data_IF_777473210100
#
_entry.id   IF_777473210100
#
_cell.length_a   1.000
_cell.length_b   1.000
_cell.length_c   1.000
_cell.angle_alpha   90.00
_cell.angle_beta   90.00
_cell.angle_gamma   90.00
#
_symmetry.space_group_name_H-M   'P 1'
#
loop_
_entity.id
_entity.type
_entity.pdbx_description
1 polymer ?
#
# COMPACT_ATOMS: atom_id res chain seq x y z
N UNK A 1 14.10 66.81 -53.27
CA UNK A 1 13.43 65.57 -52.99
C UNK A 1 13.93 64.64 -54.15
N UNK A 2 14.70 63.78 -53.87
CA UNK A 2 15.33 62.23 -54.21
C UNK A 2 14.19 61.57 -54.25
N UNK A 3 13.06 61.07 -53.70
CA UNK A 3 11.94 60.00 -53.64
C UNK A 3 10.37 61.03 -53.76
N UNK A 4 9.87 60.12 -54.82
CA UNK A 4 8.10 60.59 -54.80
C UNK A 4 7.52 60.78 -53.28
N UNK A 5 6.59 61.17 -53.11
CA UNK A 5 5.85 60.86 -51.69
C UNK A 5 4.89 59.95 -51.87
N UNK A 6 4.36 59.60 -53.01
CA UNK A 6 3.53 58.37 -52.47
C UNK A 6 4.76 56.32 -52.40
N UNK A 7 5.85 56.57 -52.50
CA UNK A 7 6.62 55.70 -52.64
C UNK A 7 6.96 55.57 -51.04
N UNK A 8 7.25 56.74 -50.58
CA UNK A 8 7.25 57.27 -48.86
C UNK A 8 6.16 56.97 -48.20
N UNK A 9 4.65 57.27 -48.51
CA UNK A 9 4.07 57.11 -47.82
C UNK A 9 3.39 55.48 -47.98
N UNK A 10 3.65 54.74 -48.88
CA UNK A 10 3.46 53.46 -49.06
C UNK A 10 4.40 52.61 -47.90
N UNK A 11 5.55 52.85 -47.53
CA UNK A 11 6.73 52.68 -47.24
C UNK A 11 6.49 52.98 -45.51
N UNK A 12 5.43 53.97 -44.92
CA UNK A 12 5.66 54.74 -43.64
C UNK A 12 4.71 53.32 -42.57
N UNK A 13 3.99 52.42 -42.76
CA UNK A 13 3.55 51.23 -41.96
C UNK A 13 4.62 50.38 -41.91
N UNK A 14 5.57 50.27 -42.73
CA UNK A 14 6.58 49.27 -42.53
C UNK A 14 7.77 50.00 -41.76
N UNK A 15 7.70 51.24 -41.72
CA UNK A 15 8.75 52.15 -41.27
C UNK A 15 8.54 51.91 -39.59
N UNK A 16 7.11 52.23 -39.47
CA UNK A 16 6.62 52.46 -38.11
C UNK A 16 6.63 51.10 -37.10
N UNK A 17 6.30 50.12 -37.90
CA UNK A 17 6.44 48.70 -37.61
C UNK A 17 8.07 48.42 -37.29
N UNK A 18 8.93 49.13 -37.72
CA UNK A 18 10.40 48.95 -36.99
C UNK A 18 11.31 47.81 -38.76
N UNK A 19 10.24 47.47 -38.90
CA UNK A 19 10.87 45.94 -40.31
C UNK A 19 11.57 47.01 -41.62
N UNK A 20 11.52 47.93 -41.50
CA UNK A 20 12.24 48.39 -42.96
C UNK A 20 14.08 48.42 -42.84
N UNK A 21 14.77 48.19 -43.83
CA UNK A 21 16.09 47.99 -44.03
C UNK A 21 16.73 49.55 -43.90
N UNK A 22 18.24 49.44 -43.31
CA UNK A 22 18.61 50.50 -42.66
C UNK A 22 19.06 51.82 -44.01
N UNK A 23 19.07 51.23 -45.27
CA UNK A 23 19.08 52.06 -46.37
C UNK A 23 17.35 52.82 -46.55
N UNK A 24 16.05 51.87 -46.52
CA UNK A 24 14.90 52.31 -46.48
C UNK A 24 14.98 53.84 -45.20
N UNK A 25 15.44 53.05 -44.34
CA UNK A 25 15.11 53.96 -43.20
C UNK A 25 15.73 55.74 -43.62
N UNK A 26 16.64 55.68 -43.72
CA UNK A 26 17.71 57.02 -43.90
C UNK A 26 16.87 57.45 -45.32
N UNK A 27 16.67 56.65 -45.98
CA UNK A 27 15.29 57.57 -47.19
C UNK A 27 14.59 58.38 -46.52
N UNK A 28 13.65 57.45 -45.86
CA UNK A 28 12.38 57.73 -45.09
C UNK A 28 12.57 58.99 -44.58
N UNK A 29 13.66 59.42 -43.18
CA UNK A 29 13.94 60.02 -42.64
C UNK A 29 14.31 61.46 -43.16
N UNK A 30 15.54 60.89 -43.76
CA UNK A 30 15.34 62.45 -44.99
C UNK A 30 14.53 63.05 -45.36
N UNK A 31 13.12 62.15 -46.41
CA UNK A 31 12.22 62.80 -46.86
C UNK A 31 11.39 63.69 -45.46
N UNK A 32 11.22 62.85 -44.49
CA UNK A 32 10.10 63.34 -43.50
C UNK A 32 10.53 65.00 -42.99
N UNK A 33 12.00 64.80 -43.09
CA UNK A 33 12.55 66.44 -42.72
C UNK A 33 12.02 67.20 -43.84
N UNK A 34 11.75 67.38 -45.03
CA UNK A 34 11.84 68.28 -46.35
C UNK A 34 10.23 68.20 -46.32
N UNK A 35 9.79 67.26 -45.93
CA UNK A 35 8.52 67.38 -46.12
C UNK A 35 7.29 67.36 -45.23
N UNK A 36 6.41 68.01 -45.40
CA UNK A 36 5.30 68.58 -44.14
C UNK A 36 4.23 67.15 -44.68
N UNK A 37 3.78 67.07 -45.83
CA UNK A 37 2.58 66.01 -46.42
C UNK A 37 3.22 64.77 -45.41
N UNK A 38 4.26 64.47 -45.80
CA UNK A 38 4.54 62.79 -45.21
C UNK A 38 4.95 62.58 -43.97
N UNK A 39 4.89 64.03 -43.38
CA UNK A 39 5.18 64.09 -42.04
C UNK A 39 3.84 63.85 -41.06
N UNK A 40 2.78 64.69 -42.21
CA UNK A 40 1.26 64.62 -41.25
C UNK A 40 0.78 63.07 -41.65
N UNK A 41 1.30 62.38 -42.40
CA UNK A 41 0.80 61.34 -43.04
C UNK A 41 1.22 60.19 -41.66
N UNK A 42 2.78 60.35 -41.45
CA UNK A 42 3.30 59.55 -40.39
C UNK A 42 2.77 59.56 -38.75
N UNK A 43 2.61 60.84 -38.69
CA UNK A 43 1.65 61.18 -37.42
C UNK A 43 0.35 60.68 -37.07
N UNK A 44 -0.62 60.63 -38.16
CA UNK A 44 -1.80 59.96 -38.61
C UNK A 44 -1.80 58.29 -38.03
N UNK A 45 -0.80 57.49 -38.45
CA UNK A 45 -0.65 56.63 -38.34
C UNK A 45 -0.27 56.31 -36.80
N UNK A 46 0.60 56.97 -36.15
CA UNK A 46 0.71 56.80 -34.74
C UNK A 46 -0.58 57.44 -33.41
N UNK A 47 -1.51 57.92 -34.20
CA UNK A 47 -3.21 58.03 -34.09
C UNK A 47 -3.78 57.15 -33.79
N UNK A 48 -3.58 56.29 -35.16
CA UNK A 48 -4.32 54.63 -34.98
C UNK A 48 -3.63 53.86 -33.93
N UNK A 49 -2.58 54.17 -33.88
CA UNK A 49 -2.18 53.08 -32.63
C UNK A 49 -2.55 53.19 -31.43
N UNK A 50 -2.82 54.47 -30.86
CA UNK A 50 -3.62 54.93 -29.67
C UNK A 50 -4.84 54.55 -29.81
N UNK A 51 -5.41 54.09 -30.67
CA UNK A 51 -6.89 53.92 -30.71
C UNK A 51 -7.31 52.17 -30.77
N UNK A 52 -6.36 51.31 -30.26
CA UNK A 52 -5.67 50.14 -30.16
C UNK A 52 -5.43 49.99 -28.44
N UNK A 53 -5.85 49.66 -27.61
CA UNK A 53 -5.12 49.27 -26.33
C UNK A 53 -4.50 47.77 -25.95
N UNK A 54 -3.30 47.67 -26.97
CA UNK A 54 -2.92 46.42 -26.77
C UNK A 54 -2.00 46.10 -25.46
N UNK A 55 -1.70 47.08 -24.65
CA UNK A 55 -1.01 47.12 -23.40
C UNK A 55 -1.84 46.62 -22.24
N UNK A 56 -3.43 47.08 -21.87
CA UNK A 56 -3.65 46.78 -20.62
C UNK A 56 -4.45 45.16 -20.41
N UNK A 57 -5.04 44.56 -21.81
CA UNK A 57 -5.33 43.40 -22.19
C UNK A 57 -4.37 42.72 -21.67
N UNK A 58 -3.22 42.72 -22.19
CA UNK A 58 -1.95 41.94 -21.87
C UNK A 58 -1.48 41.77 -20.99
N UNK A 59 -1.24 42.85 -19.85
CA UNK A 59 -0.95 42.37 -18.79
C UNK A 59 -1.88 42.33 -17.49
N UNK A 60 -2.99 42.49 -18.05
CA UNK A 60 -3.98 41.96 -17.39
C UNK A 60 -4.75 40.13 -17.27
N UNK A 61 -3.94 39.62 -18.60
CA UNK A 61 -4.19 38.51 -18.72
C UNK A 61 -2.93 37.47 -18.51
N UNK A 62 -2.08 38.11 -18.29
CA UNK A 62 -1.04 37.79 -17.82
C UNK A 62 -0.87 37.98 -16.45
N UNK A 63 -1.47 38.82 -15.59
CA UNK A 63 -1.61 39.08 -14.04
C UNK A 63 -2.74 38.45 -13.65
N UNK A 64 -3.50 37.23 -14.35
CA UNK A 64 -4.84 37.09 -14.53
C UNK A 64 -4.06 35.51 -14.45
N UNK A 65 -3.35 35.15 -15.34
CA UNK A 65 -3.24 34.05 -15.73
C UNK A 65 -1.77 33.37 -14.70
N UNK A 66 -1.24 34.47 -13.61
CA UNK A 66 0.33 34.12 -12.55
C UNK A 66 -1.03 33.93 -11.10
N UNK A 67 -2.48 34.78 -11.33
CA UNK A 67 -2.61 34.38 -10.08
C UNK A 67 -3.37 33.36 -9.62
N UNK A 68 -3.75 33.03 -11.55
CA UNK A 68 -4.82 31.53 -11.34
C UNK A 68 -4.15 30.21 -11.26
N UNK A 69 -2.26 30.53 -11.83
CA UNK A 69 -1.45 29.57 -11.57
C UNK A 69 -0.68 29.89 -10.10
N UNK A 70 -0.41 30.46 -9.24
CA UNK A 70 -0.62 30.94 -8.03
C UNK A 70 -1.42 30.17 -7.01
N UNK A 71 -2.84 29.84 -7.39
CA UNK A 71 -4.04 29.81 -6.72
C UNK A 71 -4.12 28.09 -7.46
N UNK A 72 -3.52 27.72 -8.19
CA UNK A 72 -3.45 26.19 -8.52
C UNK A 72 -2.61 25.29 -7.99
N UNK A 73 -1.01 25.95 -8.04
CA UNK A 73 -0.15 25.49 -7.30
C UNK A 73 -0.69 25.81 -5.58
N UNK A 74 -0.95 26.84 -4.70
CA UNK A 74 -1.52 26.31 -3.41
C UNK A 74 -2.68 25.13 -3.14
N UNK A 75 -3.36 25.23 -4.17
CA UNK A 75 -3.97 24.10 -4.47
C UNK A 75 -4.20 23.12 -4.29
N UNK A 76 -3.09 22.77 -5.49
CA UNK A 76 -2.50 21.07 -5.37
C UNK A 76 -1.47 20.90 -4.38
N UNK A 77 -1.33 21.67 -3.88
CA UNK A 77 0.20 21.46 -2.66
C UNK A 77 -0.90 21.09 -1.49
N UNK A 78 -1.77 21.97 -1.12
CA UNK A 78 -3.04 21.23 -0.04
C UNK A 78 -3.49 19.75 -0.63
N UNK A 79 -3.81 19.87 -1.66
CA UNK A 79 -4.27 18.28 -1.95
C UNK A 79 -3.40 17.22 -2.18
N UNK A 80 -2.08 17.38 -2.34
CA UNK A 80 -1.21 16.67 -2.18
C UNK A 80 -0.65 16.24 -0.74
N UNK A 81 -0.51 17.23 0.06
CA UNK A 81 -0.67 16.99 1.35
C UNK A 81 -1.61 16.15 1.71
N UNK A 82 -2.79 16.75 1.74
CA UNK A 82 -4.24 16.05 2.03
C UNK A 82 -4.28 14.30 1.55
N UNK A 83 -3.58 14.04 -0.13
CA UNK A 83 -3.22 12.61 -0.39
C UNK A 83 -2.57 11.95 0.63
N UNK A 84 -1.06 12.67 0.60
CA UNK A 84 -0.20 11.71 1.61
C UNK A 84 -0.72 12.25 2.81
N UNK A 85 -1.24 12.60 3.80
CA UNK A 85 -2.28 12.35 4.98
C UNK A 85 -3.16 10.53 4.58
N UNK A 86 -3.74 10.99 3.78
CA UNK A 86 -4.79 9.59 3.33
C UNK A 86 -4.11 8.27 3.35
N UNK A 87 -3.16 8.65 2.91
CA UNK A 87 -2.18 7.86 2.50
C UNK A 87 -1.65 6.74 3.64
N UNK A 88 -0.82 7.94 4.44
CA UNK A 88 -0.47 7.48 5.97
C UNK A 88 -1.81 7.37 6.78
N UNK A 89 -2.50 7.36 6.60
CA UNK A 89 -4.00 6.91 7.87
C UNK A 89 -4.44 5.63 7.48
N UNK A 90 -4.26 4.93 5.59
CA UNK A 90 -4.39 4.12 5.26
C UNK A 90 -3.55 3.26 5.63
N UNK A 91 -1.94 3.33 5.43
CA UNK A 91 -1.03 2.72 5.92
C UNK A 91 -1.01 2.25 7.35
N UNK A 92 -1.65 3.12 8.34
CA UNK A 92 -1.59 2.97 9.66
C UNK A 92 -2.78 2.04 10.32
N UNK A 93 -3.67 2.10 9.60
CA UNK A 93 -4.90 1.61 9.62
C UNK A 93 -5.05 0.15 9.36
N UNK A 94 -3.80 -0.46 8.20
CA UNK A 94 -3.51 -1.30 7.82
C UNK A 94 -2.23 -2.32 8.86
N UNK A 95 -1.14 -1.45 9.09
CA UNK A 95 -1.08 -1.92 10.24
C UNK A 95 -1.11 -2.18 11.36
N UNK A 96 -2.32 -1.56 11.86
CA UNK A 96 -3.01 -1.98 12.99
C UNK A 96 -3.76 -3.36 12.88
N UNK A 97 -4.14 -3.41 11.40
CA UNK A 97 -5.15 -4.52 11.47
C UNK A 97 -4.57 -6.00 11.36
N UNK A 98 -3.03 -5.63 10.49
CA UNK A 98 -2.26 -6.77 10.61
C UNK A 98 -2.06 -6.89 12.28
N UNK A 99 -1.25 -6.24 13.11
CA UNK A 99 -0.79 -6.22 14.40
C UNK A 99 -1.98 -6.90 14.90
N UNK A 100 -3.67 -6.70 14.90
CA UNK A 100 -4.66 -7.71 15.70
C UNK A 100 -4.80 -8.74 15.19
N UNK A 101 -4.47 -9.03 13.56
CA UNK A 101 -4.58 -10.64 13.16
C UNK A 101 -3.61 -11.23 13.63
N UNK A 102 -2.29 -10.63 14.13
CA UNK A 102 -0.87 -11.51 14.46
C UNK A 102 -1.46 -11.28 16.09
N UNK A 103 -1.88 -11.22 16.87
CA UNK A 103 -2.41 -11.30 18.34
C UNK A 103 -3.42 -11.94 18.25
N UNK A 104 -4.30 -12.52 17.74
CA UNK A 104 -5.40 -12.89 17.68
C UNK A 104 -5.25 -14.21 17.59
N UNK A 105 -4.65 -15.46 18.63
CA UNK A 105 -4.64 -16.31 18.70
C UNK A 105 -6.00 -17.46 18.57
N UNK A 106 -6.27 -18.21 17.73
CA UNK A 106 -7.37 -19.21 17.15
C UNK A 106 -6.54 -20.58 17.80
N UNK A 107 -7.45 -21.72 18.41
CA UNK A 107 -7.11 -22.69 18.41
C UNK A 107 -7.62 -23.59 16.92
N UNK A 108 -6.32 -24.39 16.41
CA UNK A 108 -6.25 -25.20 14.94
C UNK A 108 -7.50 -26.18 15.30
N UNK A 109 -8.80 -25.86 14.39
CA UNK A 109 -10.01 -26.93 14.18
C UNK A 109 -9.34 -28.69 13.83
N UNK A 110 -10.04 -29.30 14.85
CA UNK A 110 -9.12 -30.89 14.11
C UNK A 110 -9.78 -31.01 12.59
N UNK A 111 -9.91 -31.73 12.08
CA UNK A 111 -10.59 -31.58 10.76
C UNK A 111 -9.57 -33.16 9.76
N UNK A 112 -9.75 -33.39 8.76
CA UNK A 112 -9.26 -33.62 7.49
C UNK A 112 -7.59 -33.85 7.84
N UNK A 113 -7.39 -32.70 8.12
CA UNK A 113 -5.64 -31.94 7.78
C UNK A 113 -4.61 -32.20 9.16
N UNK A 114 -5.43 -32.60 10.18
CA UNK A 114 -4.30 -32.99 11.42
C UNK A 114 -4.20 -34.78 11.42
N UNK A 115 -3.06 -35.54 11.33
CA UNK A 115 -3.24 -36.89 11.76
C UNK A 115 -1.69 -36.62 12.74
N UNK A 116 -1.58 -37.97 13.09
CA UNK A 116 -0.47 -38.64 13.81
C UNK A 116 -0.42 -39.98 13.49
N UNK A 117 0.99 -40.09 13.71
CA UNK A 117 1.48 -40.86 13.09
C UNK A 117 3.00 -41.52 14.10
N UNK A 118 3.39 -42.82 13.83
CA UNK A 118 4.36 -43.13 14.39
C UNK A 118 5.70 -43.42 12.86
N UNK A 119 6.79 -42.33 13.07
CA UNK A 119 7.79 -42.80 11.91
C UNK A 119 8.81 -42.74 12.75
N UNK A 120 10.00 -43.48 12.50
CA UNK A 120 11.21 -43.93 13.02
C UNK A 120 11.14 -43.50 14.43
N UNK A 121 10.15 -44.48 15.25
CA UNK A 121 10.15 -44.22 16.85
C UNK A 121 9.82 -42.84 17.35
N UNK A 122 9.18 -42.09 16.61
CA UNK A 122 8.69 -40.77 17.37
C UNK A 122 7.51 -40.81 16.28
N UNK A 123 6.90 -40.07 17.58
CA UNK A 123 5.15 -39.74 17.81
C UNK A 123 5.37 -38.09 17.27
N UNK A 124 4.81 -37.90 15.69
CA UNK A 124 4.72 -37.05 14.92
C UNK A 124 2.92 -36.76 14.89
N UNK A 125 2.85 -35.49 14.78
CA UNK A 125 1.46 -34.55 14.41
C UNK A 125 2.16 -34.34 12.46
N UNK A 126 1.21 -34.40 11.57
CA UNK A 126 1.47 -33.62 10.23
C UNK A 126 0.20 -32.94 10.25
N UNK A 127 0.11 -31.48 10.21
CA UNK A 127 -0.94 -30.52 9.71
C UNK A 127 -0.40 -30.19 8.80
N UNK A 128 -1.96 -30.27 7.62
CA UNK A 128 -2.09 -29.42 6.19
C UNK A 128 -2.59 -28.07 6.33
N UNK A 129 -2.07 -27.29 5.39
CA UNK A 129 -3.00 -26.04 5.03
C UNK A 129 -3.00 -25.42 5.96
N UNK A 130 -1.69 -25.10 6.94
CA UNK A 130 -1.52 -24.55 8.23
C UNK A 130 -0.42 -24.29 9.20
N UNK A 131 0.62 -23.15 9.64
CA UNK A 131 1.13 -23.24 10.73
C UNK A 131 1.17 -23.24 11.82
N UNK A 132 0.93 -24.04 12.71
CA UNK A 132 0.99 -24.03 14.21
C UNK A 132 2.15 -23.17 14.72
N UNK A 133 1.93 -21.79 15.52
CA UNK A 133 3.18 -21.54 15.69
C UNK A 133 3.25 -21.58 17.18
N UNK A 134 2.17 -22.40 17.94
CA UNK A 134 2.51 -22.77 19.85
C UNK A 134 1.72 -24.39 19.14
N UNK A 135 2.17 -25.54 19.69
CA UNK A 135 2.06 -26.36 20.43
C UNK A 135 2.66 -27.10 21.86
N UNK A 136 0.85 -27.47 22.68
CA UNK A 136 0.80 -27.45 24.08
C UNK A 136 0.36 -29.19 24.09
N UNK A 137 1.78 -29.72 24.75
CA UNK A 137 1.59 -31.57 24.84
C UNK A 137 1.83 -31.28 26.70
N UNK A 138 0.56 -32.25 26.95
CA UNK A 138 0.84 -33.05 28.12
C UNK A 138 0.88 -34.62 28.47
N UNK A 139 1.71 -35.13 29.24
CA UNK A 139 1.75 -36.56 29.01
C UNK A 139 1.28 -37.03 30.76
N UNK A 140 -0.02 -37.85 30.52
CA UNK A 140 -1.02 -38.72 31.80
C UNK A 140 -0.44 -39.68 31.63
N UNK A 141 0.08 -40.09 33.46
CA UNK A 141 0.17 -41.01 33.18
C UNK A 141 -0.83 -41.81 34.37
N UNK A 142 -1.83 -43.16 33.57
CA UNK A 142 -3.08 -43.32 34.98
C UNK A 142 -2.87 -45.07 35.33
N UNK A 143 -3.14 -45.46 35.92
CA UNK A 143 -3.52 -46.84 36.19
C UNK A 143 -5.15 -46.84 36.12
N UNK A 144 -5.44 -47.39 34.80
CA UNK A 144 -6.96 -47.85 34.89
C UNK A 144 -6.66 -49.78 35.23
N UNK A 145 -7.35 -49.93 36.55
CA UNK A 145 -7.04 -51.51 36.88
C UNK A 145 -5.88 -52.07 37.03
N UNK A 146 -5.44 -52.77 36.34
CA UNK A 146 -3.92 -53.86 36.81
C UNK A 146 -3.29 -53.19 35.07
N UNK A 147 -3.62 -51.87 34.78
CA UNK A 147 -2.39 -51.55 33.68
C UNK A 147 -1.95 -50.28 33.68
N UNK A 148 -1.17 -49.99 33.95
CA UNK A 148 -0.66 -48.39 33.37
C UNK A 148 -0.70 -48.07 31.97
N UNK A 149 -1.88 -47.62 31.61
CA UNK A 149 -2.01 -46.42 30.96
C UNK A 149 -1.28 -45.27 30.85
N UNK A 150 -0.83 -45.01 29.27
CA UNK A 150 -0.19 -43.49 29.14
C UNK A 150 -0.63 -42.69 28.06
N UNK A 151 -1.62 -41.49 28.16
CA UNK A 151 -1.75 -40.51 27.15
C UNK A 151 -1.27 -39.54 27.12
N UNK A 152 -1.39 -38.96 25.58
CA UNK A 152 -0.76 -37.69 24.78
C UNK A 152 -1.74 -37.28 24.53
N UNK A 153 -2.03 -36.07 25.42
CA UNK A 153 -2.68 -34.77 25.07
C UNK A 153 -2.37 -33.74 24.53
N UNK A 154 -3.10 -33.19 23.63
CA UNK A 154 -2.06 -32.05 22.51
C UNK A 154 -3.00 -31.21 22.31
N UNK A 155 -2.61 -29.47 21.68
CA UNK A 155 -3.38 -28.86 20.79
C UNK A 155 -2.54 -28.17 20.11
N UNK A 156 -2.73 -27.82 18.93
CA UNK A 156 -2.00 -26.56 17.65
C UNK A 156 -3.00 -25.25 17.82
N UNK A 157 -2.48 -24.50 17.84
CA UNK A 157 -3.37 -23.10 17.84
C UNK A 157 -1.71 -22.40 16.93
N UNK A 158 -2.64 -21.29 15.91
CA UNK A 158 -1.76 -20.39 14.96
C UNK A 158 -2.27 -19.19 15.10
N UNK A 159 -2.40 -18.22 14.13
CA UNK A 159 -2.72 -16.67 14.32
C UNK A 159 -3.74 -16.80 13.35
N UNK A 160 -4.83 -15.79 13.47
CA UNK A 160 -5.47 -15.30 12.08
C UNK A 160 -4.63 -15.41 10.48
N UNK A 161 -3.57 -14.61 10.89
CA UNK A 161 -2.84 -13.88 10.14
C UNK A 161 -1.98 -15.88 8.95
N UNK A 162 -1.39 -16.65 10.15
CA UNK A 162 -1.50 -17.35 9.04
C UNK A 162 -2.43 -18.52 8.38
N UNK A 163 -3.54 -18.88 8.77
CA UNK A 163 -4.63 -18.79 8.19
C UNK A 163 -4.93 -17.90 6.79
N UNK A 164 -4.56 -16.38 6.95
CA UNK A 164 -4.33 -15.96 5.69
C UNK A 164 -3.58 -15.87 4.56
N UNK A 165 -2.42 -16.34 5.38
CA UNK A 165 -0.92 -16.23 4.16
C UNK A 165 -0.76 -17.75 4.21
N UNK A 166 -0.82 -18.99 4.82
CA UNK A 166 -0.78 -20.00 4.81
C UNK A 166 -1.19 -20.59 3.16
N UNK A 167 -0.15 -21.55 2.45
CA UNK A 167 -1.02 -22.22 1.13
C UNK A 167 -1.50 -23.37 1.56
N UNK A 168 -2.42 -23.86 1.30
CA UNK A 168 -2.93 -25.32 1.61
C UNK A 168 -2.59 -26.65 0.75
N UNK A 169 -1.38 -26.41 -0.09
CA UNK A 169 -0.24 -27.23 -0.45
C UNK A 169 0.80 -27.78 0.12
N UNK A 170 1.06 -27.05 1.54
CA UNK A 170 2.29 -27.14 2.37
C UNK A 170 1.85 -28.41 3.54
N UNK A 171 2.75 -28.86 4.27
CA UNK A 171 2.55 -29.61 5.18
C UNK A 171 3.74 -29.72 6.74
N UNK A 172 3.31 -29.04 7.39
CA UNK A 172 4.05 -28.77 8.92
C UNK A 172 3.90 -30.05 9.73
N UNK A 173 5.11 -30.40 10.53
CA UNK A 173 5.24 -31.56 10.86
C UNK A 173 6.15 -31.03 12.59
N UNK A 174 5.28 -31.92 13.25
CA UNK A 174 5.41 -31.45 14.65
C UNK A 174 5.49 -32.63 15.29
N UNK A 175 7.15 -32.97 16.02
CA UNK A 175 7.48 -33.74 16.73
C UNK A 175 6.80 -33.73 18.09
N UNK A 176 5.97 -35.14 18.64
CA UNK A 176 4.99 -34.86 19.43
C UNK A 176 5.35 -35.31 21.51
N UNK A 177 6.13 -36.53 20.34
CA UNK A 177 7.49 -37.24 21.50
C UNK A 177 8.26 -37.73 20.56
N UNK A 178 9.62 -37.30 20.99
CA UNK A 178 11.01 -37.74 20.51
C UNK A 178 11.44 -39.40 20.93
N UNK A 179 12.08 -40.07 19.95
CA UNK A 179 12.48 -41.84 20.15
C UNK A 179 12.99 -41.98 21.73
N UNK A 180 13.87 -40.95 21.94
CA UNK A 180 14.64 -41.05 22.84
C UNK A 180 13.58 -40.64 24.83
N UNK A 181 12.74 -40.58 24.66
CA UNK A 181 11.08 -40.36 25.48
C UNK A 181 10.26 -41.58 25.52
N UNK A 182 10.67 -42.46 24.82
CA UNK A 182 9.67 -43.82 24.88
C UNK A 182 8.01 -43.21 24.55
N UNK A 183 8.27 -42.74 22.78
CA UNK A 183 7.61 -42.46 22.02
C UNK A 183 6.18 -44.05 21.92
N UNK A 184 7.31 -45.13 22.50
CA UNK A 184 6.40 -46.69 22.08
C UNK A 184 5.91 -46.90 23.59
N UNK A 185 5.92 -46.24 24.55
CA UNK A 185 5.26 -46.40 26.07
C UNK A 185 3.80 -45.46 25.63
N UNK A 186 3.38 -44.41 24.86
CA UNK A 186 2.20 -43.72 24.70
C UNK A 186 1.29 -45.02 24.09
N UNK A 187 0.31 -45.05 24.77
CA UNK A 187 -1.11 -46.04 24.42
C UNK A 187 -1.68 -45.27 23.58
N UNK A 188 -2.07 -43.85 23.55
CA UNK A 188 -3.36 -42.88 23.13
C UNK A 188 -2.85 -41.37 22.96
N UNK A 189 -2.81 -40.77 21.85
CA UNK A 189 -3.00 -39.73 21.79
C UNK A 189 -4.37 -38.73 21.47
N UNK A 190 -4.06 -37.83 21.96
CA UNK A 190 -6.15 -36.90 22.05
C UNK A 190 -5.55 -35.81 21.96
N UNK A 191 -6.06 -35.18 20.96
CA UNK A 191 -6.55 -33.74 20.47
C UNK A 191 -7.63 -33.06 21.24
N UNK A 192 -7.25 -32.07 22.48
CA UNK A 192 -7.81 -31.34 23.41
C UNK A 192 -7.70 -30.08 23.48
N UNK A 193 -8.55 -28.87 23.71
CA UNK A 193 -8.53 -27.60 23.45
C UNK A 193 -9.11 -27.21 24.60
N UNK A 194 -9.41 -27.84 26.14
CA UNK A 194 -9.93 -27.29 27.14
C UNK A 194 -8.50 -26.97 28.05
N UNK A 195 -9.29 -27.41 29.12
CA UNK A 195 -8.34 -26.66 30.46
C UNK A 195 -7.16 -27.78 30.58
N UNK A 196 -5.81 -27.61 30.42
CA UNK A 196 -4.86 -28.47 30.94
C UNK A 196 -4.53 -28.56 32.61
N UNK A 197 -4.83 -27.92 33.37
CA UNK A 197 -4.52 -27.68 34.86
C UNK A 197 -4.94 -28.94 35.41
N UNK A 198 -3.87 -29.16 35.89
CA UNK A 198 -3.92 -30.45 36.78
C UNK A 198 -4.28 -31.69 36.11
N UNK A 199 -4.22 -31.58 34.48
CA UNK A 199 -4.55 -32.96 33.96
C UNK A 199 -3.71 -34.19 34.38
N UNK A 200 -3.00 -33.87 35.15
CA UNK A 200 -1.71 -35.32 35.17
C UNK A 200 -2.00 -36.04 36.48
N UNK A 201 -2.88 -34.98 37.45
CA UNK A 201 -3.34 -35.33 38.91
C UNK A 201 -4.77 -35.46 38.61
N UNK A 202 -5.40 -35.69 37.61
CA UNK A 202 -7.12 -35.33 37.98
C UNK A 202 -7.20 -37.42 38.28
N UNK A 203 -8.31 -37.58 39.10
CA UNK A 203 -8.67 -39.27 38.84
C UNK A 203 -9.18 -39.70 37.89
N UNK A 204 -9.48 -41.08 37.78
CA UNK A 204 -9.70 -41.79 36.86
C UNK A 204 -11.02 -41.09 35.82
N UNK A 205 -12.06 -41.12 36.98
CA UNK A 205 -13.68 -40.09 36.29
C UNK A 205 -13.26 -39.03 35.43
N UNK A 206 -12.46 -38.16 35.58
CA UNK A 206 -12.60 -36.76 35.70
C UNK A 206 -11.49 -36.99 34.54
N UNK A 207 -10.44 -37.92 34.37
CA UNK A 207 -9.62 -37.94 33.03
C UNK A 207 -10.58 -38.47 31.89
N UNK A 208 -11.63 -38.95 32.05
CA UNK A 208 -12.70 -40.22 31.32
C UNK A 208 -13.47 -39.00 30.26
N UNK A 209 -13.84 -37.83 31.93
CA UNK A 209 -14.62 -37.16 30.76
C UNK A 209 -13.49 -35.88 30.03
N UNK A 210 -12.47 -36.22 30.52
CA UNK A 210 -11.28 -34.93 29.52
C UNK A 210 -11.31 -35.77 28.23
N UNK A 211 -11.22 -37.11 28.80
CA UNK A 211 -10.87 -38.27 26.73
C UNK A 211 -12.33 -38.26 26.02
N UNK A 212 -13.70 -38.22 26.72
CA UNK A 212 -14.69 -38.08 25.97
C UNK A 212 -15.05 -36.66 25.47
N UNK A 213 -14.01 -35.44 25.74
CA UNK A 213 -14.60 -34.50 25.59
C UNK A 213 -13.04 -34.11 23.93
N UNK A 214 -12.22 -35.01 24.11
CA UNK A 214 -11.03 -35.12 22.98
C UNK A 214 -11.40 -36.33 21.96
N UNK A 215 -10.14 -35.63 21.14
CA UNK A 215 -10.39 -36.78 19.65
C UNK A 215 -8.94 -37.62 19.58
N UNK A 216 -9.53 -38.43 19.63
CA UNK A 216 -8.22 -39.79 19.46
C UNK A 216 -7.80 -39.80 17.91
N UNK A 217 -6.73 -39.08 17.95
CA UNK A 217 -5.80 -38.87 16.71
C UNK A 217 -4.82 -40.01 16.42
N UNK A 218 -4.41 -40.84 17.60
CA UNK A 218 -3.10 -41.87 17.28
C UNK A 218 -3.52 -43.03 18.56
N UNK A 219 -3.53 -44.11 18.25
CA UNK A 219 -3.49 -45.28 19.36
C UNK A 219 -2.47 -46.21 18.95
N UNK A 220 -1.93 -46.76 20.17
CA UNK A 220 -0.97 -48.14 19.57
C UNK A 220 -1.55 -49.75 19.16
#
# INVERSE_FOLDING_TARGET
MKYPCGIIQDLLPLYHDGVCSQESRQIIEAHLEECSDCKQSYLSLGESDALFPVSQEKESELKKAASFRAVKQKLLKKQFIAAVAALLLCAAAIMVFVGVMKHTQQVISYGEHLSVSMVDDQLMARLQGNEANYLKIKRVETTQGKQNKTYLFFYLSGTKWDEWTTRDEVFSEYVLCPADKSAEQIDQVLYYTGDYTGIESMNANELQQVIEQSVLLWQQ
#
